data_IF_934727874822
#
_entry.id   IF_934727874822
#
_cell.length_a   1.000
_cell.length_b   1.000
_cell.length_c   1.000
_cell.angle_alpha   90.00
_cell.angle_beta   90.00
_cell.angle_gamma   90.00
#
_symmetry.space_group_name_H-M   'P 1'
#
loop_
_entity.id
_entity.type
_entity.pdbx_description
1 polymer ?
#
# COMPACT_ATOMS: atom_id res chain seq x y z
N UNK A 1 25.55 -13.86 15.21
CA UNK A 1 24.92 -13.05 14.28
C UNK A 1 23.75 -12.44 14.60
N UNK A 2 24.09 -10.75 14.63
CA UNK A 2 22.92 -10.32 15.28
C UNK A 2 21.88 -10.37 14.63
N UNK A 3 20.43 -11.16 15.11
CA UNK A 3 19.11 -10.80 14.12
C UNK A 3 18.83 -9.56 14.63
N UNK A 4 19.04 -8.53 13.91
CA UNK A 4 18.79 -7.50 13.82
C UNK A 4 16.92 -7.51 13.97
N UNK A 5 16.42 -6.22 14.72
CA UNK A 5 14.84 -6.65 14.28
C UNK A 5 14.13 -5.84 13.23
N UNK A 6 14.53 -6.29 11.98
CA UNK A 6 14.19 -5.26 10.93
C UNK A 6 13.32 -5.84 9.85
N UNK A 7 12.61 -5.21 8.86
CA UNK A 7 12.17 -6.26 8.55
C UNK A 7 12.92 -6.59 6.85
N UNK A 8 12.48 -7.59 6.42
CA UNK A 8 13.25 -7.99 4.94
C UNK A 8 13.03 -6.97 4.24
N UNK A 9 13.91 -6.85 2.96
CA UNK A 9 14.01 -5.45 1.83
C UNK A 9 12.90 -6.03 0.93
N UNK A 10 11.89 -7.12 0.68
CA UNK A 10 11.00 -7.25 0.08
C UNK A 10 9.91 -6.52 0.59
N UNK A 11 9.35 -7.10 2.07
CA UNK A 11 8.51 -6.36 2.79
C UNK A 11 8.65 -4.76 2.48
N UNK A 12 9.96 -4.20 2.89
CA UNK A 12 9.73 -2.26 2.62
C UNK A 12 9.90 -2.37 0.87
N UNK A 13 10.41 -2.75 0.32
CA UNK A 13 10.38 -2.71 -1.08
C UNK A 13 8.76 -2.50 -1.50
N UNK A 14 7.60 -3.72 -1.47
CA UNK A 14 6.36 -3.56 -1.70
C UNK A 14 5.52 -2.69 -1.42
N UNK A 15 6.10 -2.36 0.44
CA UNK A 15 4.91 -1.02 0.68
C UNK A 15 5.52 -0.45 0.18
N UNK A 16 6.87 0.28 -0.11
CA UNK A 16 6.89 1.97 -0.52
C UNK A 16 6.12 2.16 -2.01
N UNK A 17 6.81 0.83 -2.78
CA UNK A 17 6.13 1.18 -4.10
C UNK A 17 4.48 1.27 -3.97
N UNK A 18 3.76 0.63 -3.48
CA UNK A 18 2.44 0.48 -3.41
C UNK A 18 2.36 1.97 -2.68
N UNK A 19 2.68 2.95 -1.96
CA UNK A 19 2.46 4.04 -1.03
C UNK A 19 2.98 4.99 -2.01
N UNK A 20 3.78 4.71 -3.42
CA UNK A 20 4.20 5.63 -4.15
C UNK A 20 3.06 5.70 -5.01
N UNK A 21 2.33 4.31 -5.68
CA UNK A 21 1.54 4.58 -6.39
C UNK A 21 0.45 5.16 -6.33
N UNK A 22 0.07 4.61 -4.71
CA UNK A 22 -1.36 5.21 -4.16
C UNK A 22 -1.16 7.12 -4.21
N UNK A 23 -0.08 7.75 -3.86
CA UNK A 23 -0.02 9.25 -4.20
C UNK A 23 -0.15 9.28 -5.64
N UNK A 24 0.41 8.91 -6.34
CA UNK A 24 0.63 9.10 -8.11
C UNK A 24 -0.82 8.71 -8.59
N UNK A 25 -1.40 8.28 -8.34
CA UNK A 25 -2.85 7.93 -8.55
C UNK A 25 -3.85 8.91 -7.29
N UNK A 26 -3.59 9.07 -6.62
CA UNK A 26 -4.72 10.08 -6.09
C UNK A 26 -4.33 11.31 -6.53
N UNK A 27 -2.73 11.55 -6.82
CA UNK A 27 -2.64 12.99 -7.64
C UNK A 27 -3.56 13.52 -8.97
N UNK A 28 -3.20 12.17 -9.31
CA UNK A 28 -3.84 12.01 -11.22
C UNK A 28 -5.35 11.86 -10.62
N UNK A 29 -6.06 11.44 -10.08
CA UNK A 29 -7.29 11.56 -9.23
C UNK A 29 -7.85 12.85 -9.18
N UNK A 30 -7.41 13.44 -8.70
CA UNK A 30 -7.60 14.95 -8.26
C UNK A 30 -7.60 16.29 -9.45
N UNK A 31 -6.27 15.52 -10.34
CA UNK A 31 -6.06 16.31 -11.54
C UNK A 31 -7.49 15.97 -12.57
N UNK A 32 -8.39 15.01 -12.48
CA UNK A 32 -9.20 14.20 -13.79
C UNK A 32 -10.49 14.73 -13.45
N UNK A 33 -11.07 15.48 -12.31
CA UNK A 33 -12.45 15.86 -12.04
C UNK A 33 -13.22 16.84 -12.86
N UNK A 34 -12.04 18.10 -12.85
CA UNK A 34 -12.60 19.28 -14.04
C UNK A 34 -11.94 19.15 -15.22
N UNK A 35 -11.75 18.28 -16.12
CA UNK A 35 -12.01 17.59 -16.86
C UNK A 35 -12.63 17.52 -17.96
N UNK A 36 -12.90 18.48 -18.73
CA UNK A 36 -14.12 18.71 -20.01
C UNK A 36 -13.94 16.55 -20.36
N UNK A 37 -15.11 16.59 -21.43
CA UNK A 37 -15.16 15.50 -22.31
C UNK A 37 -14.18 15.48 -22.78
N UNK A 38 -13.43 14.60 -22.96
CA UNK A 38 -11.99 14.17 -23.75
C UNK A 38 -11.18 13.23 -23.87
N UNK A 39 -10.80 13.25 -25.27
CA UNK A 39 -10.08 12.04 -25.17
C UNK A 39 -8.53 12.11 -24.35
N UNK A 40 -8.15 13.47 -23.31
CA UNK A 40 -7.51 12.91 -22.64
C UNK A 40 -8.04 12.60 -20.87
N UNK A 41 -8.94 13.04 -20.77
CA UNK A 41 -9.53 12.54 -19.81
C UNK A 41 -9.84 11.16 -19.94
N UNK A 42 -10.24 10.53 -21.18
CA UNK A 42 -10.23 8.71 -21.38
C UNK A 42 -8.88 8.23 -20.93
N UNK A 43 -7.91 8.78 -21.09
CA UNK A 43 -6.66 8.23 -21.00
C UNK A 43 -6.18 8.58 -19.57
N UNK A 44 -6.48 9.72 -18.83
CA UNK A 44 -6.45 9.90 -17.57
C UNK A 44 -7.27 8.75 -16.52
N UNK A 45 -8.25 8.42 -16.88
CA UNK A 45 -8.78 7.82 -16.33
C UNK A 45 -8.39 6.54 -16.34
N UNK A 46 -8.10 5.70 -17.57
CA UNK A 46 -7.77 4.55 -17.76
C UNK A 46 -6.08 4.34 -16.68
N UNK A 47 -5.28 5.45 -17.05
CA UNK A 47 -4.23 5.54 -16.19
C UNK A 47 -4.78 5.41 -14.77
N UNK A 48 -5.25 5.84 -13.99
CA UNK A 48 -6.25 5.82 -13.12
C UNK A 48 -6.38 4.08 -12.83
N UNK A 49 -7.06 3.71 -13.18
CA UNK A 49 -7.72 2.24 -13.22
C UNK A 49 -6.36 1.46 -13.51
N UNK A 50 -5.41 1.32 -13.74
CA UNK A 50 -3.94 0.41 -14.21
C UNK A 50 -3.10 0.67 -13.01
N UNK A 51 -2.97 2.28 -12.53
CA UNK A 51 -2.77 2.38 -11.27
C UNK A 51 -3.20 1.44 -10.04
N UNK A 52 -4.50 1.81 -9.62
CA UNK A 52 -5.36 0.90 -9.04
C UNK A 52 -5.00 -0.47 -9.06
N UNK A 53 -5.68 -1.39 -10.16
CA UNK A 53 -5.26 -2.31 -10.32
C UNK A 53 -3.94 -2.94 -10.11
N UNK A 54 -2.42 -2.20 -10.31
CA UNK A 54 -1.29 -2.72 -9.92
C UNK A 54 -1.43 -2.24 -8.30
N UNK A 55 -1.90 -1.37 -7.32
CA UNK A 55 -2.35 -1.11 -5.98
C UNK A 55 -2.59 -2.24 -5.49
N UNK A 56 -3.77 -2.66 -5.84
CA UNK A 56 -4.31 -3.98 -6.01
C UNK A 56 -3.69 -5.71 -5.45
N UNK A 57 -2.64 -5.37 -7.11
CA UNK A 57 -2.02 -6.58 -7.16
C UNK A 57 -0.90 -6.35 -6.05
N UNK A 58 -0.16 -5.54 -5.93
CA UNK A 58 1.07 -5.40 -4.99
C UNK A 58 0.58 -5.47 -3.24
N UNK A 59 -0.79 -5.14 -3.04
CA UNK A 59 -1.43 -5.27 -1.96
C UNK A 59 -1.24 -6.96 -1.28
N UNK A 60 -2.21 -7.76 -2.31
CA UNK A 60 -2.03 -8.86 -2.48
C UNK A 60 -0.63 -9.90 -2.59
N UNK A 61 0.08 -8.85 -3.49
CA UNK A 61 2.05 -9.53 -2.78
C UNK A 61 2.09 -9.64 -1.35
N UNK A 62 2.46 -8.35 -1.08
CA UNK A 62 2.56 -7.69 0.25
C UNK A 62 1.53 -8.68 1.62
N UNK A 63 0.19 -9.21 0.98
CA UNK A 63 -0.33 -10.12 2.13
C UNK A 63 0.17 -11.52 1.77
N UNK A 64 0.42 -12.10 1.29
CA UNK A 64 0.78 -13.27 0.39
C UNK A 64 2.66 -13.64 1.10
N UNK A 65 3.27 -12.43 0.87
CA UNK A 65 4.90 -12.27 1.22
C UNK A 65 4.71 -12.03 2.93
N UNK A 66 3.82 -11.38 3.56
CA UNK A 66 3.63 -11.36 5.09
C UNK A 66 3.26 -12.90 5.79
N UNK A 67 3.02 -14.10 5.25
CA UNK A 67 2.19 -14.68 5.48
C UNK A 67 3.52 -15.80 5.40
N UNK A 68 3.88 -16.02 4.18
CA UNK A 68 5.92 -16.53 3.90
C UNK A 68 6.62 -16.44 4.58
N UNK A 69 6.69 -14.74 4.95
CA UNK A 69 7.76 -13.90 6.16
C UNK A 69 7.18 -13.47 7.10
N UNK A 70 7.01 -13.91 8.11
CA UNK A 70 6.49 -13.52 9.57
C UNK A 70 7.17 -12.43 9.79
N UNK A 71 6.08 -10.96 10.64
CA UNK A 71 7.37 -10.01 10.88
C UNK A 71 8.42 -10.09 12.34
N UNK A 72 8.93 -9.36 12.16
CA UNK A 72 9.93 -9.24 13.41
C UNK A 72 8.99 -9.32 14.71
N UNK A 73 9.48 -9.25 15.71
CA UNK A 73 8.40 -9.43 17.10
C UNK A 73 8.10 -8.00 17.19
N UNK A 74 7.00 -7.95 17.70
CA UNK A 74 6.70 -6.15 18.56
C UNK A 74 8.25 -5.41 19.79
N UNK A 75 8.21 -4.78 19.34
CA UNK A 75 8.91 -4.03 20.24
C UNK A 75 7.51 -3.53 21.05
N UNK A 76 8.16 -3.51 23.21
CA UNK A 76 7.51 -3.05 23.93
C UNK A 76 6.95 -1.77 23.57
N UNK A 77 6.03 -1.55 23.86
CA UNK A 77 4.65 -0.61 23.55
C UNK A 77 3.13 -0.65 24.24
N UNK A 78 3.00 0.42 24.88
CA UNK A 78 1.17 0.44 25.09
C UNK A 78 0.47 -0.33 24.33
N UNK A 79 -0.88 -1.00 24.99
CA UNK A 79 -1.65 -1.19 24.83
C UNK A 79 -2.75 -1.04 23.58
N UNK A 80 -2.98 0.35 23.74
CA UNK A 80 -3.28 1.15 22.57
C UNK A 80 -2.99 0.83 21.43
N UNK A 81 -1.35 1.08 21.36
CA UNK A 81 -0.86 1.51 20.21
C UNK A 81 -0.90 0.09 19.57
N UNK A 82 -0.98 -1.18 20.35
CA UNK A 82 -1.26 -2.30 19.65
C UNK A 82 -2.17 -2.80 19.23
N UNK A 83 -3.33 -2.23 20.28
CA UNK A 83 -4.59 -2.63 19.34
C UNK A 83 -5.44 -1.25 18.34
N UNK A 84 -4.56 -0.20 17.85
CA UNK A 84 -4.87 1.09 16.83
C UNK A 84 -4.26 0.46 15.70
N UNK A 85 -2.82 -0.12 15.69
CA UNK A 85 -2.01 -0.89 14.73
C UNK A 85 -2.56 -2.40 14.28
N UNK A 86 -3.16 -3.39 15.24
CA UNK A 86 -3.69 -4.07 14.52
C UNK A 86 -4.82 -3.63 13.87
N UNK A 87 -6.22 -3.04 14.71
CA UNK A 87 -6.90 -2.42 13.86
C UNK A 87 -6.75 -1.50 12.17
N UNK A 88 -5.90 -1.27 12.28
CA UNK A 88 -5.37 -0.33 11.12
C UNK A 88 -5.38 -1.66 10.17
N UNK A 89 -4.61 -2.32 10.21
CA UNK A 89 -3.98 -3.36 9.22
C UNK A 89 -5.35 -4.33 9.21
N UNK A 90 -6.47 -4.38 9.83
CA UNK A 90 -7.29 -5.29 9.14
C UNK A 90 -8.22 -4.38 8.27
N UNK A 91 -8.81 -2.94 8.90
CA UNK A 91 -9.40 -2.04 8.28
C UNK A 91 -8.64 -1.94 6.33
N UNK A 92 -7.18 -1.74 6.42
CA UNK A 92 -6.76 -1.86 5.08
C UNK A 92 -7.14 -2.93 4.38
N UNK A 93 -7.10 -4.51 5.18
CA UNK A 93 -6.74 -5.72 4.43
C UNK A 93 -8.26 -6.97 4.74
N UNK A 94 -9.41 -6.52 5.61
CA UNK A 94 -10.10 -7.55 5.82
C UNK A 94 -11.41 -6.88 4.44
#
# INVERSE_FOLDING_TARGET
MNSAVYYRWPAVTLHWLAALLIIGGFALGLSMVDLPFSPQRIKYYSWHKWIGISVWLLAVLRLLWRLVSPPPPLLPMPAWQRRAATATHHLLYA
#
